data_IF_242560132389
#
_entry.id   IF_242560132389
#
_cell.length_a   1.000
_cell.length_b   1.000
_cell.length_c   1.000
_cell.angle_alpha   90.00
_cell.angle_beta   90.00
_cell.angle_gamma   90.00
#
_symmetry.space_group_name_H-M   'P 1'
#
loop_
_entity.id
_entity.type
_entity.pdbx_description
1 polymer ?
#
# COMPACT_ATOMS: atom_id res chain seq x y z
N UNK A 1 -13.00 -8.94 4.01
CA UNK A 1 -11.38 -9.12 3.59
C UNK A 1 -11.36 -8.74 2.42
N UNK A 2 -11.77 -8.49 1.43
CA UNK A 2 -11.60 -7.48 0.27
C UNK A 2 -11.93 -5.81 0.90
N UNK A 3 -12.50 -5.46 1.21
CA UNK A 3 -12.97 -4.35 1.81
C UNK A 3 -11.66 -3.26 2.74
N UNK A 4 -11.06 -4.47 3.69
CA UNK A 4 -9.86 -4.03 4.76
C UNK A 4 -8.69 -3.99 3.27
N UNK A 5 -8.75 -5.15 2.28
CA UNK A 5 -7.56 -4.81 1.96
C UNK A 5 -7.52 -3.95 0.76
N UNK A 6 -8.36 -3.41 0.14
CA UNK A 6 -8.99 -2.08 -0.99
C UNK A 6 -8.70 -0.98 0.13
N UNK A 7 -9.72 -0.36 0.99
CA UNK A 7 -9.32 0.42 2.04
C UNK A 7 -7.75 0.52 2.68
N UNK A 8 -7.52 -0.33 3.50
CA UNK A 8 -6.00 -0.30 4.08
C UNK A 8 -5.02 0.15 2.61
N UNK A 9 -5.14 -0.25 1.37
CA UNK A 9 -4.48 0.23 0.22
C UNK A 9 -4.53 1.79 -0.01
N UNK A 10 -6.43 2.17 -0.36
CA UNK A 10 -6.14 3.11 -0.70
C UNK A 10 -6.11 4.43 0.16
N UNK A 11 -7.71 4.26 0.95
CA UNK A 11 -7.79 5.26 1.63
C UNK A 11 -6.31 5.90 2.75
N UNK A 12 -6.55 4.53 3.51
CA UNK A 12 -5.28 4.80 4.76
C UNK A 12 -3.87 4.75 4.56
N UNK A 13 -3.47 3.70 3.56
CA UNK A 13 -1.96 3.37 3.35
C UNK A 13 -1.60 4.86 2.26
N UNK A 14 -1.81 4.68 1.28
CA UNK A 14 -1.46 5.38 0.10
C UNK A 14 -2.18 7.31 0.12
N UNK A 15 -3.76 7.07 1.19
CA UNK A 15 -4.14 9.14 1.16
C UNK A 15 -3.46 9.15 2.29
N UNK A 16 -4.29 8.86 3.69
CA UNK A 16 -4.02 9.43 4.63
C UNK A 16 -2.33 9.32 5.18
N UNK A 17 -1.24 8.07 5.10
CA UNK A 17 -0.52 8.07 5.52
C UNK A 17 0.69 8.12 4.99
N UNK A 18 0.67 8.00 3.86
CA UNK A 18 1.47 8.88 2.68
C UNK A 18 1.55 10.39 2.08
N UNK A 19 0.14 9.93 1.48
CA UNK A 19 -0.06 10.96 -0.08
C UNK A 19 -0.03 12.30 1.20
N UNK A 20 -0.71 12.72 2.16
CA UNK A 20 -0.98 13.59 2.84
C UNK A 20 0.35 14.59 3.31
N UNK A 21 0.80 13.69 3.97
CA UNK A 21 2.15 14.21 4.91
C UNK A 21 3.36 14.70 3.20
N UNK A 22 3.50 13.89 2.05
CA UNK A 22 3.86 14.11 0.76
C UNK A 22 3.92 15.52 0.44
N UNK A 23 1.92 15.96 0.42
CA UNK A 23 1.36 17.15 -0.37
C UNK A 23 1.78 17.98 0.41
N UNK A 24 1.79 18.31 2.20
CA UNK A 24 1.76 18.98 2.99
C UNK A 24 3.85 19.43 3.21
N UNK A 25 4.32 18.73 2.47
CA UNK A 25 5.74 18.83 2.50
C UNK A 25 5.78 18.92 4.46
N UNK A 26 5.21 18.68 5.46
CA UNK A 26 5.69 18.07 6.57
C UNK A 26 6.04 17.00 7.00
N UNK A 27 7.29 16.99 7.91
CA UNK A 27 7.80 15.80 8.13
C UNK A 27 7.22 15.50 9.55
N UNK A 28 6.27 16.29 10.01
CA UNK A 28 5.70 16.01 11.51
C UNK A 28 4.51 15.20 10.83
N UNK A 29 4.47 15.21 9.66
CA UNK A 29 2.84 14.35 9.46
C UNK A 29 3.28 12.78 9.04
N UNK A 30 4.44 12.25 9.26
CA UNK A 30 4.96 11.11 9.47
C UNK A 30 3.98 10.26 10.43
N UNK A 31 3.83 8.76 10.14
CA UNK A 31 3.51 8.09 10.97
C UNK A 31 4.12 7.68 12.84
N UNK A 32 5.04 7.30 12.76
CA UNK A 32 6.45 6.71 13.58
C UNK A 32 7.22 8.00 13.93
N UNK A 33 6.97 8.83 13.67
CA UNK A 33 8.22 10.08 14.03
C UNK A 33 8.91 9.91 15.65
N UNK A 34 8.44 9.77 16.16
CA UNK A 34 9.10 9.51 17.26
C UNK A 34 10.42 8.42 17.62
N UNK A 35 10.08 7.43 16.32
CA UNK A 35 11.14 6.14 16.34
C UNK A 35 11.48 5.74 15.19
N UNK A 36 11.47 7.15 13.85
CA UNK A 36 11.91 7.43 13.01
C UNK A 36 11.79 5.47 11.68
N UNK A 37 10.32 5.21 12.10
CA UNK A 37 10.60 3.95 12.18
C UNK A 37 9.10 3.54 10.65
N UNK A 38 8.82 4.65 10.43
CA UNK A 38 7.42 5.17 9.46
C UNK A 38 7.42 3.62 8.23
N UNK A 39 8.53 3.86 7.69
CA UNK A 39 9.06 3.18 6.44
C UNK A 39 9.43 1.24 6.18
N UNK A 40 9.12 1.28 8.21
CA UNK A 40 9.12 -0.57 7.90
C UNK A 40 7.46 -0.06 8.39
N UNK A 41 7.16 0.45 8.81
CA UNK A 41 5.63 0.43 8.94
C UNK A 41 4.50 0.04 8.21
N UNK A 42 5.05 1.02 6.90
CA UNK A 42 4.69 1.42 5.28
C UNK A 42 5.06 -0.38 4.96
N UNK A 43 6.37 -0.48 4.99
CA UNK A 43 6.18 -2.21 4.34
C UNK A 43 5.74 -3.33 4.70
N UNK A 44 5.72 -3.38 6.12
CA UNK A 44 4.92 -4.54 6.73
C UNK A 44 3.05 -4.37 6.10
N UNK A 45 3.04 -3.16 6.36
CA UNK A 45 1.53 -2.85 5.83
C UNK A 45 1.43 -3.56 4.48
N UNK A 46 1.68 -3.50 3.72
CA UNK A 46 2.05 -4.04 2.36
C UNK A 46 1.90 -5.25 2.37
N UNK A 47 3.21 -5.67 3.34
CA UNK A 47 3.17 -7.23 3.59
C UNK A 47 1.82 -8.21 4.41
N UNK A 48 1.75 -7.49 4.94
CA UNK A 48 -0.37 -7.59 5.29
C UNK A 48 -0.84 -7.99 4.61
N UNK A 49 -1.41 -7.10 3.58
CA UNK A 49 -1.82 -7.08 2.44
C UNK A 49 -2.21 -8.04 1.12
N UNK A 50 -0.51 -8.41 0.99
CA UNK A 50 -0.26 -9.61 0.09
C UNK A 50 -0.46 -11.06 0.64
N UNK A 51 0.13 -11.06 2.13
CA UNK A 51 -0.34 -12.48 2.82
C UNK A 51 -1.38 -12.88 2.88
N UNK A 52 -2.07 -11.45 3.34
CA UNK A 52 -3.97 -11.94 3.45
C UNK A 52 -4.42 -12.22 2.11
N UNK A 53 -4.03 -11.81 0.81
CA UNK A 53 -4.86 -11.77 -0.27
C UNK A 53 -4.01 -13.37 -0.81
N UNK A 54 -2.68 -13.59 -0.59
CA UNK A 54 -1.96 -14.99 -1.00
C UNK A 54 -2.45 -16.12 -0.11
N UNK A 55 -2.80 -15.98 1.20
CA UNK A 55 -3.28 -16.73 2.09
C UNK A 55 -2.15 -17.95 2.80
N UNK A 56 -0.94 -16.71 2.87
CA UNK A 56 0.42 -17.14 3.01
C UNK A 56 1.04 -16.35 3.98
N UNK A 57 1.98 -17.08 4.93
CA UNK A 57 3.07 -16.18 5.23
C UNK A 57 4.38 -16.90 5.75
N UNK A 58 5.59 -16.07 6.11
CA UNK A 58 6.90 -16.88 6.36
C UNK A 58 6.71 -16.05 7.87
N UNK A 59 7.29 -17.01 8.77
CA UNK A 59 7.53 -17.04 10.32
C UNK A 59 9.07 -16.50 10.61
N UNK A 60 8.72 -15.85 11.66
CA UNK A 60 10.09 -15.57 12.02
C UNK A 60 11.48 -17.14 12.39
N UNK A 61 10.84 -18.42 12.19
CA UNK A 61 11.66 -19.26 12.15
C UNK A 61 11.64 -19.97 10.84
N UNK A 62 11.59 -18.98 9.93
CA UNK A 62 11.28 -19.47 8.57
C UNK A 62 10.70 -20.37 8.01
N UNK A 63 9.49 -20.92 9.41
CA UNK A 63 8.48 -22.03 8.41
C UNK A 63 7.04 -20.99 7.58
N UNK A 64 6.69 -21.68 6.46
CA UNK A 64 5.84 -21.15 6.05
C UNK A 64 4.48 -21.43 6.74
N UNK A 65 3.58 -20.36 6.92
CA UNK A 65 1.97 -21.05 7.11
C UNK A 65 1.39 -20.72 5.74
N UNK A 66 0.44 -21.65 5.17
CA UNK A 66 -0.39 -21.64 3.79
C UNK A 66 -2.27 -22.43 4.52
N UNK A 67 -2.67 -21.88 3.95
CA UNK A 67 -4.05 -22.21 3.48
C UNK A 67 -5.26 -21.45 2.34
N UNK A 68 -6.57 -21.75 2.65
CA UNK A 68 -7.10 -21.50 1.42
C UNK A 68 -7.14 -20.02 1.12
N UNK A 69 -6.98 -19.40 0.04
CA UNK A 69 -6.86 -17.84 -0.39
C UNK A 69 -7.80 -17.47 -1.27
N UNK A 70 -7.90 -16.10 -1.27
CA UNK A 70 -8.47 -15.01 -2.00
C UNK A 70 -7.99 -15.32 -3.91
N UNK A 71 -6.62 -15.42 -3.98
CA UNK A 71 -6.04 -15.75 -5.03
C UNK A 71 -6.37 -17.16 -5.49
N UNK A 72 -6.59 -17.88 -4.55
CA UNK A 72 -7.00 -18.99 -5.89
C UNK A 72 -8.86 -19.10 -6.00
N UNK A 73 -9.38 -18.12 -5.29
CA UNK A 73 -11.17 -18.18 -5.33
C UNK A 73 -11.46 -17.10 -6.80
N UNK A 74 -10.39 -16.06 -6.61
CA UNK A 74 -10.50 -15.24 -7.90
C UNK A 74 -9.85 -16.15 -8.89
N UNK A 75 -8.30 -16.81 -9.12
CA UNK A 75 -7.88 -17.55 -9.92
C UNK A 75 -8.80 -18.56 -10.60
N UNK A 76 -9.73 -19.34 -9.84
CA UNK A 76 -10.89 -20.39 -10.32
C UNK A 76 -11.99 -19.49 -10.94
N UNK A 77 -12.07 -18.23 -10.86
CA UNK A 77 -13.09 -17.64 -11.82
C UNK A 77 -12.71 -16.65 -13.08
N UNK A 78 -11.42 -16.11 -12.64
CA UNK A 78 -10.44 -15.18 -13.82
C UNK A 78 -8.92 -15.12 -13.58
N UNK A 79 -8.27 -16.45 -14.23
CA UNK A 79 -6.93 -16.58 -14.18
C UNK A 79 -6.10 -15.94 -14.41
N UNK A 80 -6.67 -14.46 -15.34
CA UNK A 80 -5.85 -13.23 -15.95
C UNK A 80 -5.77 -12.47 -14.97
N UNK A 81 -6.96 -11.93 -14.36
CA UNK A 81 -7.04 -10.75 -12.85
C UNK A 81 -6.22 -11.41 -11.51
N UNK A 82 -6.15 -12.97 -11.62
CA UNK A 82 -5.40 -12.80 -10.26
C UNK A 82 -4.07 -13.09 -10.45
N UNK A 83 -3.53 -13.19 -11.72
CA UNK A 83 -2.27 -12.81 -12.55
C UNK A 83 -1.85 -11.46 -12.12
N UNK A 84 -2.79 -10.60 -12.53
CA UNK A 84 -2.48 -9.11 -12.43
C UNK A 84 -2.46 -8.43 -11.09
N UNK A 85 -3.29 -9.04 -10.50
CA UNK A 85 -3.61 -8.97 -8.94
C UNK A 85 -2.21 -8.84 -8.43
N UNK A 86 -1.74 -10.47 -8.52
CA UNK A 86 -0.41 -10.60 -7.90
C UNK A 86 0.81 -9.85 -8.02
N UNK A 87 0.65 -9.49 -9.47
CA UNK A 87 1.84 -8.83 -10.17
C UNK A 87 2.18 -7.40 -9.50
N UNK A 88 0.98 -7.34 -9.61
CA UNK A 88 0.89 -5.44 -8.58
C UNK A 88 0.99 -5.64 -7.37
N UNK A 89 0.74 -6.77 -6.64
CA UNK A 89 0.99 -6.45 -5.03
C UNK A 89 2.54 -6.62 -5.08
N UNK A 90 3.11 -7.42 -5.94
CA UNK A 90 4.82 -7.60 -6.01
C UNK A 90 5.07 -6.41 -6.00
N UNK A 91 4.58 -6.38 -7.10
CA UNK A 91 5.45 -4.62 -7.46
C UNK A 91 5.48 -3.36 -6.31
N UNK A 92 4.23 -3.45 -5.71
CA UNK A 92 4.06 -2.57 -4.56
C UNK A 92 4.57 -2.81 -3.42
N UNK A 93 5.00 -4.30 -3.22
CA UNK A 93 6.26 -4.83 -2.20
C UNK A 93 7.50 -4.30 -2.89
N UNK A 94 7.96 -3.88 -4.20
CA UNK A 94 8.92 -3.87 -4.16
C UNK A 94 9.35 -2.37 -4.68
N UNK A 95 8.24 -1.70 -4.21
CA UNK A 95 8.51 -0.36 -4.54
C UNK A 95 8.58 0.13 -2.73
N UNK A 96 7.76 -0.31 -1.83
CA UNK A 96 8.04 -0.32 -0.79
C UNK A 96 9.24 -0.44 0.13
N UNK A 97 9.51 -1.70 -0.25
CA UNK A 97 11.30 -2.68 -0.11
C UNK A 97 12.20 -0.92 -0.66
N UNK A 98 12.26 -0.51 -1.78
CA UNK A 98 12.87 0.23 -2.11
C UNK A 98 12.93 1.95 -1.34
N UNK A 99 11.65 2.24 -1.17
CA UNK A 99 11.82 3.40 -0.03
C UNK A 99 12.21 3.25 0.78
N UNK A 100 12.11 1.48 2.27
CA UNK A 100 12.50 1.09 2.99
C UNK A 100 13.87 1.33 2.82
N UNK A 101 14.80 0.81 1.86
CA UNK A 101 16.28 0.91 1.76
C UNK A 101 17.01 2.00 1.36
N UNK A 102 16.21 3.03 0.97
CA UNK A 102 16.11 4.41 1.24
C UNK A 102 16.50 4.91 2.82
N UNK A 103 15.61 4.70 3.23
CA UNK A 103 15.07 5.02 4.66
C UNK A 103 16.44 4.31 5.43
N UNK A 104 17.18 3.37 5.20
CA UNK A 104 17.99 2.83 6.48
C UNK A 104 19.26 2.99 5.52
N UNK A 105 19.44 4.04 4.74
CA UNK A 105 20.87 3.86 4.25
C UNK A 105 20.85 5.41 3.36
N UNK A 106 20.20 6.67 2.91
CA UNK A 106 19.99 7.36 2.42
C UNK A 106 19.50 8.73 3.65
N UNK A 107 18.34 8.49 4.07
CA UNK A 107 17.99 9.60 4.45
C UNK A 107 16.41 8.57 5.08
N UNK A 108 16.02 9.69 6.34
CA UNK A 108 14.65 9.08 6.80
C UNK A 108 13.50 9.36 6.17
N UNK A 109 12.29 8.46 6.87
CA UNK A 109 11.43 9.11 5.78
C UNK A 109 10.57 10.69 5.90
N UNK A 110 10.73 11.22 6.90
CA UNK A 110 10.50 12.27 6.86
C UNK A 110 11.51 13.58 6.13
N UNK A 111 12.66 12.98 5.79
CA UNK A 111 12.83 13.72 5.22
C UNK A 111 12.85 13.08 3.60
N UNK A 112 12.36 12.78 3.44
CA UNK A 112 11.82 12.26 1.56
C UNK A 112 10.50 12.74 1.42
N UNK A 113 9.99 13.19 2.68
CA UNK A 113 8.81 14.07 2.78
C UNK A 113 8.76 15.59 2.49
N UNK A 114 10.04 15.91 2.82
CA UNK A 114 10.48 17.42 3.19
C UNK A 114 10.31 18.04 1.81
N UNK A 115 10.03 19.67 2.06
CA UNK A 115 10.16 20.27 0.70
C UNK A 115 11.57 20.21 0.51
N UNK A 116 11.28 20.42 -0.83
CA UNK A 116 12.69 20.29 -2.09
C UNK A 116 13.17 19.43 -2.41
N UNK A 117 13.28 17.88 -1.38
CA UNK A 117 13.78 16.44 -1.68
C UNK A 117 12.80 15.73 -2.64
N UNK A 118 13.17 16.22 -3.96
CA UNK A 118 12.56 15.96 -5.01
C UNK A 118 12.76 14.23 -5.84
N UNK A 119 13.78 14.00 -4.93
CA UNK A 119 14.46 12.31 -4.92
C UNK A 119 13.88 11.68 -3.87
N UNK A 120 13.24 11.93 -2.75
CA UNK A 120 12.83 11.49 -1.73
C UNK A 120 11.27 11.94 -2.48
N UNK A 121 10.90 12.82 -2.25
CA UNK A 121 9.46 12.74 -2.85
C UNK A 121 9.00 12.00 -4.16
N UNK A 122 10.01 11.64 -4.99
CA UNK A 122 9.69 10.71 -6.12
C UNK A 122 9.71 9.22 -5.15
N UNK A 123 10.52 8.82 -4.41
CA UNK A 123 10.39 7.61 -3.74
C UNK A 123 9.15 7.40 -2.99
N UNK A 124 8.54 8.42 -2.41
CA UNK A 124 7.33 7.97 -1.80
C UNK A 124 5.98 8.11 -2.17
N UNK A 125 6.19 8.96 -3.53
CA UNK A 125 5.16 9.02 -4.83
C UNK A 125 5.11 7.47 -5.47
N UNK A 126 5.99 7.01 -5.69
CA UNK A 126 6.11 5.91 -7.00
C UNK A 126 5.81 4.37 -5.63
N UNK A 127 5.92 4.60 -4.47
CA UNK A 127 5.05 3.80 -3.65
C UNK A 127 3.63 3.80 -3.13
N UNK A 128 3.03 5.23 -3.42
CA UNK A 128 1.78 5.55 -3.34
C UNK A 128 0.73 4.77 -4.39
N UNK A 129 1.71 5.77 -5.94
CA UNK A 129 1.47 4.94 -7.27
C UNK A 129 0.58 3.37 -7.63
N UNK A 130 1.59 2.78 -6.65
CA UNK A 130 1.29 1.44 -6.64
C UNK A 130 0.83 1.03 -5.27
N UNK A 131 -0.02 1.30 -4.71
CA UNK A 131 -0.51 0.79 -3.63
C UNK A 131 -2.33 1.38 -4.55
N UNK A 132 -2.45 2.41 -5.09
CA UNK A 132 -3.46 3.14 -6.07
C UNK A 132 -3.59 2.06 -6.80
N UNK A 133 -2.48 1.63 -8.05
CA UNK A 133 -2.88 0.71 -8.72
C UNK A 133 -3.34 -0.51 -8.57
N UNK A 134 -2.80 -1.01 -7.06
CA UNK A 134 -3.36 -2.77 -6.91
C UNK A 134 -4.45 -2.48 -6.30
N UNK A 135 -5.44 -1.46 -5.87
CA UNK A 135 -6.40 -1.52 -5.50
C UNK A 135 -7.11 -1.74 -6.72
N UNK A 136 -6.94 -0.71 -7.87
CA UNK A 136 -8.00 -0.67 -8.95
C UNK A 136 -8.23 -2.08 -9.35
N UNK A 137 -7.38 -2.85 -9.27
CA UNK A 137 -7.10 -4.70 -9.65
C UNK A 137 -8.24 -5.53 -8.00
N UNK A 138 -8.23 -4.70 -7.03
CA UNK A 138 -9.10 -5.27 -6.22
C UNK A 138 -10.88 -4.80 -6.31
N UNK A 139 -10.53 -3.78 -6.68
CA UNK A 139 -12.14 -3.55 -7.15
C UNK A 139 -12.56 -4.34 -8.16
N UNK A 140 -11.84 -4.47 -9.11
CA UNK A 140 -11.98 -5.79 -10.40
C UNK A 140 -12.66 -7.01 -10.06
N UNK A 141 -11.77 -7.66 -8.59
CA UNK A 141 -12.20 -8.57 -7.68
C UNK A 141 -12.98 -8.93 -7.31
N UNK A 142 -13.74 -7.31 -5.97
CA UNK A 142 -14.83 -7.48 -5.54
C UNK A 142 -15.67 -7.30 -6.31
N UNK A 143 -16.19 -6.52 -7.85
CA UNK A 143 -16.89 -7.10 -8.81
C UNK A 143 -16.81 -8.30 -9.25
N UNK A 144 -15.59 -9.42 -10.03
CA UNK A 144 -15.77 -10.56 -10.11
C UNK A 144 -16.59 -11.60 -9.20
N UNK A 145 -16.27 -11.20 -7.77
CA UNK A 145 -16.77 -12.09 -6.94
C UNK A 145 -18.29 -11.53 -6.38
N UNK A 146 -19.05 -10.75 -7.04
CA UNK A 146 -20.54 -10.48 -6.55
C UNK A 146 -20.57 -10.06 -5.79
N UNK A 147 -20.02 -9.74 -4.76
CA UNK A 147 -20.16 -9.57 -2.93
C UNK A 147 -20.96 -8.26 -2.68
N UNK A 148 -21.54 -8.06 -3.82
CA UNK A 148 -23.04 -7.01 -3.64
C UNK A 148 -22.34 -5.46 -3.29
N UNK A 149 -22.38 -4.25 -2.29
CA UNK A 149 -22.41 -3.12 -1.88
C UNK A 149 -21.22 -3.45 -0.90
N UNK A 150 -19.69 -4.04 -1.43
CA UNK A 150 -18.59 -3.28 -1.05
C UNK A 150 -18.22 -2.49 -1.33
N UNK A 151 -17.54 -1.22 -0.28
CA UNK A 151 -16.88 -0.02 -0.69
C UNK A 151 -15.90 -0.57 -0.32
N UNK A 152 -14.91 0.66 -0.74
CA UNK A 152 -13.00 0.82 -0.51
C UNK A 152 -13.46 2.19 0.01
N UNK A 153 -12.60 2.61 0.86
CA UNK A 153 -12.62 3.64 1.90
C UNK A 153 -11.78 4.31 1.26
N UNK A 154 -12.16 5.97 0.64
CA UNK A 154 -11.21 6.95 -0.43
C UNK A 154 -10.08 7.94 1.42
N UNK A 155 -9.73 8.39 0.46
CA UNK A 155 -9.20 9.73 1.20
C UNK A 155 -9.01 11.36 0.15
N UNK A 156 -9.39 12.23 1.31
CA UNK A 156 -9.21 13.50 0.77
C UNK A 156 -8.27 13.47 -0.06
N UNK A 157 -6.87 13.55 0.34
CA UNK A 157 -5.42 13.62 -0.40
C UNK A 157 -5.69 12.75 -1.55
N UNK A 158 -6.16 11.64 -1.83
CA UNK A 158 -6.31 11.15 -2.98
C UNK A 158 -7.36 11.47 -4.12
N UNK A 159 -9.06 11.91 -3.51
CA UNK A 159 -9.87 11.73 -4.00
C UNK A 159 -10.66 13.04 -4.47
N UNK A 160 -9.91 14.22 -3.33
CA UNK A 160 -10.12 15.98 -3.32
C UNK A 160 -8.79 16.69 -2.96
N UNK A 161 -7.10 16.40 -3.51
CA UNK A 161 -6.50 16.74 -3.35
C UNK A 161 -6.20 18.53 -3.28
N UNK A 162 -7.01 19.38 -3.92
CA UNK A 162 -7.17 20.80 -3.70
C UNK A 162 -8.15 20.71 -2.49
N UNK A 163 -8.87 20.27 -1.83
CA UNK A 163 -9.20 20.73 -0.47
C UNK A 163 -8.78 20.13 0.40
N UNK A 164 -7.33 19.38 0.61
CA UNK A 164 -6.56 19.57 1.73
C UNK A 164 -5.69 21.16 2.19
N UNK A 165 -5.26 21.94 1.61
CA UNK A 165 -4.95 22.94 1.61
C UNK A 165 -6.16 24.12 1.56
N UNK A 166 -7.02 24.44 2.02
CA UNK A 166 -8.17 24.77 2.29
C UNK A 166 -8.61 25.22 4.44
#
# INVERSE_FOLDING_TARGET
MLTGLGSLSYGELAGERMKLGLMLHDPEEEHDCFSDNTHNAHYYDQLGIRNVYLGAYTRIDGKEVKGASLSELVKAKDPKLDAEVRAKLDATVAAMQAMKTRAETVETYDQMIADGNKEGNAMVQAAIDRLVDQTRSLERVIALLDLGKVAIEGSDSLDKPDAVFK
#
